data_IF_424692367820
#
_entry.id   IF_424692367820
#
_cell.length_a   1.000
_cell.length_b   1.000
_cell.length_c   1.000
_cell.angle_alpha   90.00
_cell.angle_beta   90.00
_cell.angle_gamma   90.00
#
_symmetry.space_group_name_H-M   'P 1'
#
loop_
_entity.id
_entity.type
_entity.pdbx_description
1 polymer ?
#
# COMPACT_ATOMS: atom_id res chain seq x y z
N UNK A 1 7.04 -9.91 2.24
CA UNK A 1 6.34 -8.38 3.11
C UNK A 1 7.34 -7.24 2.27
N UNK A 2 6.29 -5.90 2.24
CA UNK A 2 6.86 -4.87 2.49
C UNK A 2 6.48 -3.97 3.01
N UNK A 3 7.26 -3.55 4.45
CA UNK A 3 6.69 -2.45 5.37
C UNK A 3 6.41 -1.42 5.25
N UNK A 4 5.62 -0.51 5.44
CA UNK A 4 4.95 0.85 5.67
C UNK A 4 5.42 1.50 3.68
N UNK A 5 4.27 1.42 3.25
CA UNK A 5 4.24 1.83 1.62
C UNK A 5 4.74 3.19 1.80
N UNK A 6 4.10 4.10 2.90
CA UNK A 6 4.01 5.58 3.25
C UNK A 6 5.62 6.12 3.08
N UNK A 7 6.53 5.29 3.88
CA UNK A 7 8.13 5.54 3.74
C UNK A 7 8.40 5.14 2.55
N UNK A 8 8.36 4.58 1.12
CA UNK A 8 8.67 4.19 0.46
C UNK A 8 9.10 5.54 -0.55
N UNK A 9 10.30 5.86 -1.45
CA UNK A 9 10.06 6.90 -2.12
C UNK A 9 8.98 6.90 -3.80
N UNK A 10 8.27 7.57 -3.96
CA UNK A 10 7.02 7.36 -4.80
C UNK A 10 7.38 6.98 -6.03
N UNK A 11 8.53 6.89 -6.92
CA UNK A 11 8.97 6.03 -7.59
C UNK A 11 9.62 4.96 -7.90
N UNK A 12 9.83 4.49 -6.70
CA UNK A 12 10.18 3.05 -5.88
C UNK A 12 9.01 2.47 -6.18
N UNK A 13 7.77 3.12 -5.68
CA UNK A 13 6.30 2.05 -5.56
C UNK A 13 5.54 1.85 -7.44
N UNK A 14 6.26 2.57 -8.02
CA UNK A 14 6.15 1.85 -9.88
C UNK A 14 6.01 0.84 -10.07
N UNK A 15 7.66 -0.20 -9.21
CA UNK A 15 7.41 -0.84 -9.33
C UNK A 15 6.39 -2.36 -9.17
N UNK A 16 5.00 -1.85 -8.04
CA UNK A 16 3.99 -2.17 -7.73
C UNK A 16 2.82 -2.50 -8.91
N UNK A 17 3.62 -1.71 -9.95
CA UNK A 17 2.53 -2.08 -11.22
C UNK A 17 2.63 -3.54 -12.10
N UNK A 18 3.99 -4.45 -11.51
CA UNK A 18 4.60 -5.26 -12.38
C UNK A 18 4.24 -6.36 -10.96
N UNK A 19 4.76 -6.11 -9.87
CA UNK A 19 4.52 -6.96 -8.72
C UNK A 19 2.75 -7.30 -8.26
N UNK A 20 2.05 -6.16 -8.61
CA UNK A 20 0.73 -6.40 -8.15
C UNK A 20 0.14 -6.51 -9.75
N UNK A 21 0.86 -7.11 -10.42
CA UNK A 21 -0.63 -6.97 -11.89
C UNK A 21 -1.27 -8.52 -11.72
N UNK A 22 -2.29 -8.46 -11.99
CA UNK A 22 -3.26 -9.60 -11.98
C UNK A 22 -3.09 -10.49 -13.26
N UNK A 23 -2.89 -10.11 -14.02
CA UNK A 23 -2.22 -10.75 -15.10
C UNK A 23 -0.77 -11.32 -16.12
N UNK A 24 -0.30 -10.46 -15.13
CA UNK A 24 0.98 -10.50 -16.29
C UNK A 24 2.39 -9.90 -14.85
N UNK A 25 1.48 -10.67 -13.69
CA UNK A 25 2.80 -10.75 -11.94
C UNK A 25 4.09 -10.82 -12.90
N UNK A 26 5.29 -9.92 -12.10
CA UNK A 26 6.64 -10.83 -12.10
C UNK A 26 7.06 -12.01 -11.85
N UNK A 27 5.82 -12.68 -10.74
CA UNK A 27 6.16 -13.60 -10.05
C UNK A 27 4.68 -13.90 -9.61
N UNK A 28 4.59 -15.51 -10.65
CA UNK A 28 3.17 -15.79 -10.91
C UNK A 28 2.16 -16.52 -9.35
N UNK A 29 3.47 -16.99 -8.62
CA UNK A 29 2.40 -17.72 -7.18
C UNK A 29 3.43 -17.21 -5.88
N UNK A 30 2.99 -15.86 -6.09
CA UNK A 30 3.79 -14.46 -4.70
C UNK A 30 2.72 -14.34 -4.14
N UNK A 31 2.58 -14.23 -2.44
CA UNK A 31 1.68 -13.43 -1.66
C UNK A 31 2.49 -12.03 -1.62
N UNK A 32 2.04 -11.32 -1.62
CA UNK A 32 2.48 -9.57 -0.91
C UNK A 32 1.55 -9.16 0.05
N UNK A 33 2.51 -8.88 1.32
CA UNK A 33 1.81 -8.43 2.07
C UNK A 33 2.42 -7.00 2.40
N UNK A 34 1.53 -6.18 2.52
CA UNK A 34 1.56 -4.52 2.44
C UNK A 34 1.31 -4.06 3.17
N UNK A 35 2.19 -3.39 4.09
CA UNK A 35 1.82 -2.25 5.51
C UNK A 35 2.07 -1.31 4.55
N UNK A 36 0.65 -0.44 5.83
CA UNK A 36 0.90 1.22 5.54
C UNK A 36 0.78 1.63 6.86
N UNK A 37 0.73 2.94 7.33
CA UNK A 37 0.84 3.29 8.65
C UNK A 37 0.43 4.95 8.38
N UNK A 38 -0.77 5.18 8.20
CA UNK A 38 -1.25 6.67 8.50
C UNK A 38 -2.13 6.98 9.03
N UNK A 39 -1.90 8.50 8.83
CA UNK A 39 -3.28 9.35 10.29
C UNK A 39 -3.96 9.91 9.93
N UNK A 40 -5.29 9.83 10.47
CA UNK A 40 -6.33 10.85 10.07
C UNK A 40 -7.38 9.86 9.46
N UNK A 41 -7.67 8.87 10.08
CA UNK A 41 -8.89 8.31 9.52
C UNK A 41 -10.03 8.72 10.76
N UNK A 42 -11.04 8.80 9.56
CA UNK A 42 -12.09 9.55 9.60
C UNK A 42 -13.62 8.65 9.61
N UNK A 43 -13.45 7.68 10.14
CA UNK A 43 -14.75 6.59 9.90
C UNK A 43 -15.27 6.40 8.33
N UNK A 44 -14.23 6.79 7.13
CA UNK A 44 -14.80 6.51 6.24
C UNK A 44 -14.46 4.75 5.51
N UNK A 45 -14.57 4.51 3.99
CA UNK A 45 -14.65 3.58 3.72
C UNK A 45 -13.06 2.85 4.19
N UNK A 46 -12.46 1.72 3.71
CA UNK A 46 -10.82 1.67 4.38
C UNK A 46 -10.24 1.72 2.99
N UNK A 47 -10.61 1.14 2.12
CA UNK A 47 -10.37 1.23 1.14
C UNK A 47 -10.30 2.54 0.53
N UNK A 48 -11.04 3.32 0.63
CA UNK A 48 -11.35 5.08 0.25
C UNK A 48 -10.08 5.92 0.67
N UNK A 49 -9.97 5.29 1.93
CA UNK A 49 -8.96 5.83 3.00
C UNK A 49 -7.74 5.50 2.51
N UNK A 50 -7.41 4.62 2.41
CA UNK A 50 -6.29 3.84 1.69
C UNK A 50 -5.75 4.46 0.46
N UNK A 51 -6.57 4.64 -0.51
CA UNK A 51 -6.76 5.15 -2.14
C UNK A 51 -6.10 6.72 -1.74
N UNK A 52 -6.72 7.45 -1.05
CA UNK A 52 -6.80 8.73 -1.05
C UNK A 52 -5.40 9.27 -0.22
N UNK A 53 -4.82 8.19 0.06
CA UNK A 53 -3.28 8.61 0.85
C UNK A 53 -2.61 8.01 0.26
N UNK A 54 -2.57 6.80 -0.97
CA UNK A 54 -1.86 6.53 -1.72
C UNK A 54 -1.92 7.69 -2.95
N UNK A 55 -2.92 8.14 -3.37
CA UNK A 55 -3.46 9.67 -4.51
C UNK A 55 -2.36 10.58 -3.89
N UNK A 56 -2.36 10.94 -2.47
CA UNK A 56 -1.42 12.36 -2.05
C UNK A 56 -0.34 11.98 -2.27
N UNK A 57 0.30 11.10 -1.91
CA UNK A 57 1.61 10.05 -1.80
C UNK A 57 2.54 10.49 -3.01
N UNK A 58 1.51 9.92 -4.28
CA UNK A 58 2.05 9.30 -5.72
C UNK A 58 1.66 10.34 -6.49
N UNK A 59 0.63 11.82 -6.58
CA UNK A 59 0.33 12.74 -7.51
C UNK A 59 1.62 13.38 -7.59
N UNK A 60 1.94 13.93 -8.66
CA UNK A 60 2.83 14.59 -9.44
C UNK A 60 4.27 13.85 -8.89
N UNK A 61 4.00 12.87 -8.60
CA UNK A 61 5.35 12.42 -8.55
C UNK A 61 5.32 10.70 -9.97
N UNK A 62 4.09 10.71 -10.05
CA UNK A 62 3.43 9.61 -10.88
C UNK A 62 2.91 10.14 -12.36
N UNK A 63 2.89 9.41 -13.44
CA UNK A 63 2.03 10.43 -14.76
C UNK A 63 0.93 10.14 -14.19
N UNK A 64 -0.14 10.98 -14.15
CA UNK A 64 -1.43 11.06 -14.01
C UNK A 64 -2.72 10.07 -14.63
N UNK A 65 -1.86 9.37 -16.10
CA UNK A 65 -2.37 7.86 -16.62
C UNK A 65 -1.79 7.02 -16.13
N UNK A 66 -0.78 6.79 -15.22
CA UNK A 66 -0.50 5.56 -14.76
C UNK A 66 -1.05 5.62 -13.02
N UNK A 67 -0.81 6.64 -12.36
CA UNK A 67 -1.91 6.90 -11.11
C UNK A 67 -2.51 6.19 -10.38
N UNK A 68 -3.77 6.25 -11.21
CA UNK A 68 -5.26 5.18 -10.75
C UNK A 68 -4.69 3.81 -11.18
N UNK A 69 -3.73 2.95 -11.80
CA UNK A 69 -3.63 1.78 -12.43
C UNK A 69 -2.88 1.48 -11.49
N UNK A 70 -2.15 1.82 -10.75
CA UNK A 70 -1.16 1.56 -9.74
C UNK A 70 -1.75 1.69 -8.39
N UNK A 71 -2.34 2.15 -8.09
CA UNK A 71 -3.35 2.61 -6.59
C UNK A 71 -4.26 1.36 -6.64
N UNK A 72 -5.23 0.67 -7.74
CA UNK A 72 -6.14 0.07 -8.04
C UNK A 72 -5.26 -1.71 -7.98
N UNK A 73 -4.01 -1.83 -8.28
CA UNK A 73 -3.29 -2.89 -8.53
C UNK A 73 -2.72 -3.11 -6.95
N UNK A 74 -2.18 -1.79 -6.09
CA UNK A 74 -1.89 -1.70 -4.63
C UNK A 74 -3.16 -2.57 -4.09
N UNK A 75 -4.44 -1.54 -4.25
CA UNK A 75 -5.47 -1.87 -3.58
C UNK A 75 -6.35 -3.32 -3.71
N UNK A 76 -6.14 -3.85 -5.18
CA UNK A 76 -7.19 -4.95 -5.60
C UNK A 76 -7.05 -6.55 -4.18
N UNK A 77 -6.37 -6.43 -3.70
CA UNK A 77 -6.21 -7.13 -2.49
C UNK A 77 -7.21 -6.93 -0.90
N UNK A 78 -7.80 -7.28 -0.30
CA UNK A 78 -8.23 -7.43 1.45
C UNK A 78 -7.44 -6.67 1.79
N UNK A 79 -8.16 -5.23 2.41
CA UNK A 79 -7.67 -4.06 3.21
C UNK A 79 -8.05 -4.97 4.49
N UNK A 80 -7.24 -4.81 5.67
CA UNK A 80 -7.57 -5.25 7.17
C UNK A 80 -6.93 -3.80 7.85
N UNK A 81 -7.58 -3.52 8.98
CA UNK A 81 -7.28 -2.55 9.91
C UNK A 81 -6.93 -3.04 10.70
N UNK A 82 -5.94 -2.62 11.11
CA UNK A 82 -5.08 -2.99 12.61
C UNK A 82 -5.11 -2.49 13.30
N UNK A 83 -5.82 -2.80 14.49
CA UNK A 83 -5.40 -2.00 16.04
C UNK A 83 -4.24 -2.27 16.72
N UNK A 84 -4.13 -1.09 17.93
CA UNK A 84 -2.79 -1.33 18.47
C UNK A 84 -2.92 -2.71 19.31
N UNK A 85 -2.19 -3.47 19.73
CA UNK A 85 -2.20 -4.59 20.75
C UNK A 85 -1.48 -3.86 22.15
N UNK A 86 -2.91 -3.46 22.94
CA UNK A 86 -2.27 -2.95 24.50
C UNK A 86 -0.74 -3.74 24.69
N UNK A 87 -0.62 -5.49 24.62
CA UNK A 87 0.26 -5.89 25.06
C UNK A 87 1.33 -6.39 24.15
N UNK A 88 1.58 -5.66 23.52
CA UNK A 88 2.83 -5.36 22.09
C UNK A 88 3.42 -4.05 22.31
N UNK A 89 4.02 -3.14 23.40
CA UNK A 89 4.44 -2.02 23.24
C UNK A 89 5.90 -1.52 22.74
N UNK A 90 6.18 -2.91 21.58
CA UNK A 90 7.60 -2.93 21.05
C UNK A 90 7.17 -3.91 19.71
N UNK A 91 8.03 -3.26 18.26
CA UNK A 91 7.66 -4.76 17.61
C UNK A 91 8.48 -5.44 17.52
N UNK A 92 8.16 -6.69 17.95
CA UNK A 92 9.24 -7.92 18.12
C UNK A 92 10.16 -8.23 17.25
N UNK A 93 9.76 -7.85 15.76
CA UNK A 93 10.62 -8.14 14.39
C UNK A 93 11.22 -7.00 14.18
N UNK A 94 12.30 -6.68 14.52
CA UNK A 94 13.87 -5.35 13.56
C UNK A 94 14.64 -6.36 12.76
N UNK A 95 14.48 -6.82 12.05
CA UNK A 95 15.57 -7.36 11.06
C UNK A 95 17.15 -5.81 11.36
#
# INVERSE_FOLDING_TARGET
IVDNLMDIHPQALKAFHNMCDRENPLVGEAIYILTMIADGYNNQPFIKFVEDQLTKKLRGNVDDEKLQPLITRITDGVIIHVQPEPGITRCPIRY
#
